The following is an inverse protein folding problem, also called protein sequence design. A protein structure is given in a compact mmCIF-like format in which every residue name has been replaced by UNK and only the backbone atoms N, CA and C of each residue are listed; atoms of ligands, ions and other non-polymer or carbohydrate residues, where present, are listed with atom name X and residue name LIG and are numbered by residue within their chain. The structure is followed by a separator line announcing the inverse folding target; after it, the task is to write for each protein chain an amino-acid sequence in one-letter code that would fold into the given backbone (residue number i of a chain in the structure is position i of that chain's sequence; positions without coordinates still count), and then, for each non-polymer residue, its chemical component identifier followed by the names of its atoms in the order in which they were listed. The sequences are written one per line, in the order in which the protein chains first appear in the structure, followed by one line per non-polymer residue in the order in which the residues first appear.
data_IF_027220656913
#
_entry.id   IF_027220656913
#
_cell.length_a   1.000
_cell.length_b   1.000
_cell.length_c   1.000
_cell.angle_alpha   90.00
_cell.angle_beta   90.00
_cell.angle_gamma   90.00
#
_symmetry.space_group_name_H-M   'P 1'
#
loop_
_entity.id
_entity.type
_entity.pdbx_description
1 polymer ?
#
# COMPACT_ATOMS: atom_id res chain seq x y z
N UNK A 1 43.45 -4.53 -24.37
CA UNK A 1 42.87 -3.30 -24.73
C UNK A 1 41.73 -3.60 -25.54
N UNK A 2 41.40 -4.44 -25.69
CA UNK A 2 39.68 -4.32 -27.03
C UNK A 2 38.28 -4.62 -25.26
N UNK A 3 38.83 -5.19 -24.65
CA UNK A 3 37.43 -5.48 -24.02
C UNK A 3 36.97 -4.48 -22.89
N UNK A 4 37.43 -3.01 -23.17
CA UNK A 4 37.42 -1.58 -22.89
C UNK A 4 36.11 -0.60 -23.43
N UNK A 5 36.36 -1.25 -24.89
CA UNK A 5 36.07 -0.35 -26.12
C UNK A 5 34.50 -0.71 -26.26
N UNK A 6 34.45 -1.90 -26.23
CA UNK A 6 33.35 -2.78 -26.18
C UNK A 6 31.79 -2.33 -25.24
N UNK A 7 32.89 -1.93 -24.04
CA UNK A 7 31.39 -1.45 -22.86
C UNK A 7 31.09 -0.01 -22.93
N UNK A 8 32.21 0.99 -23.74
CA UNK A 8 31.23 1.94 -23.99
C UNK A 8 30.77 2.80 -25.63
N UNK A 9 30.16 1.42 -26.63
CA UNK A 9 29.42 1.07 -27.41
C UNK A 9 28.19 1.33 -27.40
N UNK A 10 27.11 0.51 -25.98
CA UNK A 10 26.45 0.40 -25.63
C UNK A 10 25.39 1.66 -24.57
N UNK A 11 26.12 2.62 -24.37
CA UNK A 11 25.32 3.95 -24.37
C UNK A 11 24.58 4.86 -24.77
N UNK A 12 24.99 4.52 -26.63
CA UNK A 12 23.96 5.25 -27.39
C UNK A 12 22.63 4.72 -27.29
N UNK A 13 21.94 5.99 -27.25
CA UNK A 13 20.53 6.13 -27.68
C UNK A 13 19.38 5.56 -27.67
N UNK A 14 18.91 6.09 -26.13
CA UNK A 14 17.97 5.74 -25.63
C UNK A 14 17.46 7.05 -26.39
N UNK A 15 16.54 7.14 -27.33
CA UNK A 15 16.17 7.90 -28.44
C UNK A 15 14.79 8.22 -26.70
N UNK A 16 14.70 9.37 -26.16
CA UNK A 16 13.65 9.95 -25.38
C UNK A 16 12.21 10.18 -26.67
N UNK A 17 11.54 9.36 -26.21
CA UNK A 17 10.32 9.17 -27.35
C UNK A 17 9.77 10.73 -26.42
N UNK A 18 9.47 11.94 -27.39
CA UNK A 18 8.70 12.47 -27.08
C UNK A 18 7.28 12.04 -26.40
N UNK A 19 6.86 12.16 -24.75
CA UNK A 19 5.79 11.67 -23.82
C UNK A 19 4.58 12.57 -25.27
N UNK A 20 4.10 12.36 -26.13
CA UNK A 20 2.93 13.13 -26.55
C UNK A 20 2.10 13.41 -25.09
N UNK A 21 2.44 14.31 -24.80
CA UNK A 21 1.53 14.91 -23.71
C UNK A 21 -0.42 14.91 -23.84
N UNK A 22 -0.43 13.75 -23.41
CA UNK A 22 -1.77 13.82 -23.48
C UNK A 22 -2.48 14.66 -23.06
N UNK A 23 -2.83 16.01 -23.79
CA UNK A 23 -3.22 17.16 -23.01
C UNK A 23 -4.55 16.73 -22.02
N UNK A 24 -5.16 17.11 -20.97
CA UNK A 24 -6.08 16.45 -20.16
C UNK A 24 -7.00 16.93 -20.55
N UNK A 25 -8.10 16.46 -20.39
CA UNK A 25 -9.53 16.88 -21.20
C UNK A 25 -9.55 17.42 -20.90
N UNK A 26 -9.91 18.87 -21.89
CA UNK A 26 -10.41 20.15 -21.08
C UNK A 26 -12.09 20.22 -20.30
N UNK A 27 -11.90 20.38 -19.43
CA UNK A 27 -13.02 20.66 -18.57
C UNK A 27 -13.92 21.45 -19.16
N UNK A 28 -15.40 21.11 -19.18
CA UNK A 28 -16.36 21.62 -19.90
C UNK A 28 -15.97 22.97 -18.83
N UNK A 29 -16.22 24.12 -19.59
CA UNK A 29 -16.42 25.61 -19.07
C UNK A 29 -17.35 26.04 -18.23
N UNK A 30 -18.81 25.27 -18.67
CA UNK A 30 -19.97 25.50 -17.80
C UNK A 30 -19.81 24.61 -16.43
N UNK A 31 -19.14 23.84 -15.95
CA UNK A 31 -18.72 23.18 -14.78
C UNK A 31 -18.08 23.76 -13.96
N UNK A 32 -18.53 23.80 -12.44
CA UNK A 32 -18.07 24.62 -11.53
C UNK A 32 -16.60 24.63 -11.06
N UNK A 33 -15.88 25.79 -11.34
CA UNK A 33 -14.17 25.34 -11.25
C UNK A 33 -13.84 24.46 -10.25
N UNK A 34 -13.01 23.56 -9.97
CA UNK A 34 -12.31 23.13 -9.44
C UNK A 34 -11.55 23.24 -7.89
N UNK A 35 -11.33 24.77 -8.42
CA UNK A 35 -10.51 25.90 -7.16
C UNK A 35 -11.25 26.13 -6.09
N UNK A 36 -13.10 26.04 -6.59
CA UNK A 36 -14.29 26.08 -4.97
C UNK A 36 -13.79 24.92 -4.37
N UNK A 37 -13.39 24.00 -4.35
CA UNK A 37 -12.98 22.67 -3.58
C UNK A 37 -11.39 22.91 -2.77
N UNK A 38 -11.25 22.47 -1.54
CA UNK A 38 -10.06 22.84 -0.37
C UNK A 38 -9.31 21.80 -1.80
N UNK A 39 -7.72 22.10 -1.62
CA UNK A 39 -6.41 21.28 -1.22
C UNK A 39 -6.52 20.11 -0.57
N UNK A 40 -6.09 19.17 -0.60
CA UNK A 40 -5.42 18.07 0.48
C UNK A 40 -4.12 19.41 1.04
N UNK A 41 -4.14 19.12 2.19
CA UNK A 41 -2.78 19.56 3.01
C UNK A 41 -2.53 18.12 3.47
N UNK A 42 -2.16 17.47 3.31
CA UNK A 42 -1.31 16.09 3.55
C UNK A 42 -0.15 16.38 4.12
N UNK A 43 -0.17 16.01 5.72
CA UNK A 43 1.36 16.24 6.73
C UNK A 43 2.13 15.04 6.32
N UNK A 44 3.17 14.94 6.10
CA UNK A 44 4.01 13.80 5.47
C UNK A 44 3.81 13.02 6.64
N UNK A 45 3.97 12.04 6.34
CA UNK A 45 3.72 10.48 7.67
C UNK A 45 5.47 10.79 8.16
N UNK A 46 5.04 10.46 9.78
CA UNK A 46 6.27 10.52 10.54
C UNK A 46 6.66 8.84 10.31
N UNK A 47 8.33 9.33 9.51
CA UNK A 47 8.83 7.47 9.21
C UNK A 47 9.21 7.01 10.66
N UNK A 48 9.87 7.83 11.60
CA UNK A 48 10.56 7.32 13.11
C UNK A 48 9.18 6.02 13.45
N UNK A 49 7.79 7.02 13.74
CA UNK A 49 6.61 5.93 14.34
C UNK A 49 6.29 4.82 13.18
N UNK A 50 6.62 4.89 11.73
CA UNK A 50 6.22 3.87 10.87
C UNK A 50 7.26 2.69 11.20
N UNK A 51 8.44 3.15 11.55
CA UNK A 51 9.97 2.14 11.94
C UNK A 51 9.40 1.84 13.25
N UNK A 52 9.44 2.44 13.88
CA UNK A 52 9.24 2.10 15.68
C UNK A 52 7.53 0.80 15.27
N UNK A 53 6.79 1.17 14.72
CA UNK A 53 5.45 0.43 14.70
C UNK A 53 6.29 -0.94 14.17
N UNK A 54 6.82 -0.70 12.85
CA UNK A 54 7.46 -2.46 11.81
C UNK A 54 8.22 -2.82 13.28
N UNK A 55 9.48 -2.45 13.76
CA UNK A 55 10.31 -3.42 14.91
C UNK A 55 9.17 -3.65 15.71
N UNK A 56 8.56 -3.15 16.45
CA UNK A 56 7.25 -3.63 17.42
C UNK A 56 6.35 -4.98 16.76
N UNK A 57 6.08 -4.95 15.46
CA UNK A 57 5.29 -5.85 15.03
C UNK A 57 6.45 -7.32 15.36
N UNK A 58 7.94 -7.06 14.35
CA UNK A 58 8.67 -8.39 14.26
C UNK A 58 9.40 -8.75 15.80
N UNK A 59 9.24 -8.01 16.63
CA UNK A 59 9.24 -8.39 18.11
C UNK A 59 8.39 -9.07 18.87
N UNK A 60 7.40 -8.57 18.63
CA UNK A 60 6.15 -9.20 19.66
C UNK A 60 5.85 -10.82 18.93
N UNK A 61 6.20 -11.03 17.10
CA UNK A 61 6.02 -11.89 16.71
C UNK A 61 7.09 -12.76 16.93
N UNK A 62 8.24 -12.43 17.64
CA UNK A 62 9.45 -13.06 17.43
C UNK A 62 9.28 -13.56 19.50
N UNK A 63 8.44 -12.58 19.79
CA UNK A 63 7.90 -13.09 21.13
C UNK A 63 7.17 -14.47 21.67
N UNK A 64 6.63 -14.87 21.06
CA UNK A 64 5.81 -15.52 20.42
C UNK A 64 5.93 -16.86 19.72
N UNK A 65 7.20 -16.63 19.32
CA UNK A 65 8.21 -18.11 18.56
C UNK A 65 7.69 -18.36 17.22
N UNK A 66 7.18 -16.78 16.76
CA UNK A 66 6.69 -17.07 15.29
C UNK A 66 7.82 -15.48 14.17
N UNK A 67 9.05 -15.77 13.99
CA UNK A 67 9.65 -15.39 13.33
C UNK A 67 9.04 -14.45 11.78
N UNK A 68 9.31 -13.55 11.50
CA UNK A 68 8.39 -12.68 10.60
C UNK A 68 9.14 -11.28 10.38
N UNK A 69 9.17 -10.88 9.65
CA UNK A 69 9.81 -9.97 8.70
C UNK A 69 8.96 -8.73 7.79
N UNK A 70 9.32 -7.46 8.61
CA UNK A 70 8.11 -6.39 8.02
C UNK A 70 9.57 -6.17 6.08
N UNK A 71 8.85 -6.48 5.34
CA UNK A 71 9.65 -6.42 4.21
C UNK A 71 8.83 -4.61 3.46
N UNK A 72 8.10 -4.21 3.95
CA UNK A 72 7.72 -2.58 3.48
C UNK A 72 6.82 -2.55 3.89
N UNK A 73 5.78 -0.95 3.65
CA UNK A 73 4.88 -0.63 4.03
C UNK A 73 4.35 0.52 3.44
N UNK A 74 2.78 0.72 3.69
CA UNK A 74 2.20 1.80 2.94
C UNK A 74 1.41 2.40 3.69
N UNK A 75 1.63 3.71 3.62
CA UNK A 75 0.42 4.83 4.46
C UNK A 75 -0.27 5.11 3.41
N UNK A 76 -1.63 4.87 4.06
CA UNK A 76 -3.24 5.35 3.75
C UNK A 76 -3.24 6.67 4.24
N UNK A 77 -4.71 7.29 4.32
CA UNK A 77 -5.34 8.18 4.67
C UNK A 77 -5.67 8.05 6.70
N UNK A 78 -6.16 6.87 7.06
CA UNK A 78 -6.74 6.32 8.27
C UNK A 78 -5.52 5.14 8.40
N UNK A 79 -4.63 4.30 7.95
CA UNK A 79 -4.07 3.21 8.31
C UNK A 79 -2.96 3.44 7.33
N UNK A 80 -1.90 2.69 8.21
CA UNK A 80 -0.61 2.30 7.76
C UNK A 80 -0.85 0.51 7.83
N UNK A 81 -0.48 0.22 6.43
CA UNK A 81 -0.40 -1.48 6.18
C UNK A 81 0.94 -1.71 5.79
N UNK A 82 1.27 -2.89 7.04
CA UNK A 82 2.58 -3.86 7.11
C UNK A 82 2.64 -4.59 5.91
N UNK A 83 3.45 -5.05 5.34
CA UNK A 83 4.21 -6.22 4.67
C UNK A 83 5.35 -6.78 5.57
N UNK A 84 4.23 -8.12 5.74
CA UNK A 84 4.66 -9.13 6.93
C UNK A 84 5.31 -10.43 6.24
N UNK A 85 6.35 -10.79 5.98
CA UNK A 85 6.93 -12.08 5.80
C UNK A 85 6.75 -13.41 6.67
N UNK A 86 6.04 -13.76 6.58
CA UNK A 86 6.30 -15.08 7.36
C UNK A 86 7.67 -15.93 7.16
N UNK A 87 8.59 -15.94 7.90
CA UNK A 87 10.06 -16.91 8.30
C UNK A 87 9.75 -18.15 8.75
N UNK A 88 10.74 -19.05 9.22
CA UNK A 88 10.76 -20.16 9.02
C UNK A 88 11.09 -20.93 10.61
N UNK A 89 10.80 -22.09 11.48
CA UNK A 89 11.05 -22.30 12.85
C UNK A 89 11.72 -23.10 12.49
N UNK A 90 12.92 -23.55 13.20
CA UNK A 90 13.64 -25.07 13.56
C UNK A 90 12.92 -25.60 14.59
N UNK A 91 11.96 -26.82 14.12
CA UNK A 91 11.79 -27.59 14.88
C UNK A 91 12.86 -29.55 14.68
N UNK A 92 12.67 -29.76 16.05
CA UNK A 92 13.51 -31.03 16.20
C UNK A 92 13.07 -32.32 16.24
N UNK A 93 13.06 -32.91 14.61
CA UNK A 93 11.98 -34.32 14.22
C UNK A 93 12.46 -35.37 15.58
N UNK A 94 11.49 -36.21 15.36
CA UNK A 94 11.45 -37.64 16.49
C UNK A 94 12.89 -38.16 16.08
N UNK A 95 13.31 -37.89 14.96
CA UNK A 95 15.07 -38.71 14.44
C UNK A 95 16.12 -38.11 15.30
N UNK A 96 15.64 -36.67 15.83
CA UNK A 96 16.91 -35.89 16.16
C UNK A 96 17.12 -34.36 15.58
N UNK A 97 16.95 -34.78 13.79
CA UNK A 97 16.70 -33.90 12.58
C UNK A 97 16.06 -32.81 12.60
N UNK A 98 16.67 -31.62 12.67
CA UNK A 98 16.27 -30.34 12.37
C UNK A 98 15.59 -30.21 11.30
N UNK A 99 14.44 -29.62 11.41
CA UNK A 99 13.10 -29.68 10.00
C UNK A 99 13.22 -28.55 10.35
N UNK A 100 13.14 -27.56 8.96
CA UNK A 100 12.59 -26.17 8.73
C UNK A 100 11.23 -26.19 8.26
N UNK A 101 10.14 -25.78 9.29
CA UNK A 101 8.86 -25.47 8.93
C UNK A 101 8.61 -24.21 8.74
N UNK A 102 8.01 -23.87 7.58
CA UNK A 102 7.72 -21.73 7.32
C UNK A 102 6.42 -21.56 8.39
N UNK A 103 6.76 -20.55 9.09
CA UNK A 103 5.39 -20.10 9.61
C UNK A 103 3.97 -20.05 8.72
N UNK A 104 3.05 -20.60 9.72
CA UNK A 104 1.81 -20.66 8.54
C UNK A 104 1.21 -18.95 8.96
N UNK A 105 0.56 -18.49 7.84
CA UNK A 105 -0.76 -17.85 8.08
C UNK A 105 -1.36 -17.35 9.16
N UNK A 106 -2.02 -18.03 9.59
CA UNK A 106 -3.04 -18.55 10.55
C UNK A 106 -2.26 -17.93 12.15
N UNK A 107 -1.30 -18.68 12.11
CA UNK A 107 -0.50 -18.27 13.20
C UNK A 107 -0.21 -16.59 13.94
N UNK A 108 0.21 -16.04 12.26
CA UNK A 108 0.03 -14.42 12.35
C UNK A 108 -1.15 -14.18 12.83
N UNK A 109 -2.12 -14.77 12.20
CA UNK A 109 -3.55 -13.72 12.24
C UNK A 109 -4.08 -14.35 13.80
N UNK A 110 -3.84 -15.07 14.21
CA UNK A 110 -4.34 -15.55 15.73
C UNK A 110 -3.59 -14.57 17.03
N UNK A 111 -2.45 -14.15 16.65
CA UNK A 111 -1.79 -12.84 16.75
C UNK A 111 -2.28 -11.56 17.24
N UNK A 112 -3.79 -10.93 16.29
CA UNK A 112 -4.25 -10.02 16.32
C UNK A 112 -4.32 -9.35 17.26
N UNK A 113 -4.94 -9.47 18.47
CA UNK A 113 -5.33 -9.10 19.61
C UNK A 113 -3.55 -8.58 20.19
N UNK A 114 -2.80 -9.38 20.60
CA UNK A 114 -1.27 -9.45 21.10
C UNK A 114 -0.76 -8.53 20.10
N UNK A 115 -0.94 -8.20 18.87
CA UNK A 115 -0.57 -7.35 18.09
C UNK A 115 -0.72 -5.73 18.72
N UNK A 116 -2.47 -5.46 18.50
CA UNK A 116 -2.69 -4.27 18.67
C UNK A 116 -2.60 -3.86 20.22
N UNK A 117 -2.31 -4.99 21.03
CA UNK A 117 -1.73 -4.47 23.06
C UNK A 117 -0.40 -3.48 22.83
N UNK A 118 0.47 -4.66 21.97
CA UNK A 118 1.59 -3.74 21.86
C UNK A 118 1.77 -2.84 21.08
N UNK A 119 1.23 -2.29 20.08
CA UNK A 119 1.63 -1.22 19.27
C UNK A 119 0.48 -0.14 19.87
N UNK A 120 -0.42 -0.18 21.06
CA UNK A 120 -1.06 0.43 21.94
C UNK A 120 -2.02 0.42 20.99
N UNK A 121 -2.49 -0.26 19.74
CA UNK A 121 -3.72 0.03 18.66
C UNK A 121 -4.97 -0.22 19.59
N UNK A 122 -5.95 0.35 19.04
CA UNK A 122 -7.57 0.08 19.20
C UNK A 122 -7.74 -1.10 18.86
N UNK A 123 -7.41 -1.47 17.52
CA UNK A 123 -8.14 -3.00 16.81
C UNK A 123 -6.81 -2.76 15.31
N UNK A 124 -6.61 -3.74 15.01
CA UNK A 124 -5.79 -4.05 13.79
C UNK A 124 -6.76 -5.10 12.99
N UNK A 125 -6.47 -4.74 11.97
CA UNK A 125 -6.67 -5.17 10.55
C UNK A 125 -5.58 -6.42 10.30
N UNK A 126 -6.01 -7.80 10.29
CA UNK A 126 -4.53 -8.66 9.12
C UNK A 126 -5.57 -9.06 7.82
N UNK A 127 -4.91 -8.98 6.92
CA UNK A 127 -5.46 -9.38 5.64
C UNK A 127 -4.06 -10.40 4.88
N UNK A 128 -5.00 -11.32 4.96
CA UNK A 128 -4.28 -12.97 5.23
C UNK A 128 -4.91 -13.89 3.95
N UNK A 129 -4.54 -14.01 3.00
CA UNK A 129 -3.37 -13.14 2.21
C UNK A 129 -3.92 -11.96 1.76
N UNK A 130 -2.73 -11.41 1.17
CA UNK A 130 -3.10 -10.35 0.69
C UNK A 130 -3.24 -10.61 -1.13
N UNK A 131 -4.35 -10.08 -1.80
CA UNK A 131 -4.69 -10.79 -2.96
C UNK A 131 -3.17 -9.92 -3.95
N UNK A 132 -2.43 -11.04 -4.67
CA UNK A 132 -1.80 -11.27 -5.62
C UNK A 132 -0.08 -10.61 -4.87
N UNK A 133 -0.18 -10.97 -3.62
CA UNK A 133 1.15 -11.00 -3.11
C UNK A 133 1.33 -11.78 -2.03
N UNK A 134 2.35 -12.06 -1.90
CA UNK A 134 3.29 -13.48 -1.38
C UNK A 134 3.47 -12.71 0.41
N UNK A 135 3.24 -12.21 1.14
CA UNK A 135 2.70 -11.24 2.38
C UNK A 135 1.55 -11.55 3.10
N UNK A 136 2.02 -10.97 4.36
CA UNK A 136 0.22 -10.87 5.21
C UNK A 136 0.34 -9.64 5.66
N UNK A 137 -0.87 -8.78 5.35
CA UNK A 137 -1.11 -7.38 5.36
C UNK A 137 -1.45 -6.97 6.89
N UNK A 138 -0.61 -6.27 7.91
CA UNK A 138 -0.97 -5.53 9.23
C UNK A 138 -1.44 -4.34 8.72
N UNK A 139 -2.90 -4.29 9.03
CA UNK A 139 -2.99 -2.55 8.84
C UNK A 139 -2.97 -1.86 10.40
N UNK A 140 -2.26 -0.82 10.28
CA UNK A 140 -2.23 -0.09 11.77
C UNK A 140 -3.22 1.14 12.04
N UNK A 141 -4.04 1.55 12.83
CA UNK A 141 -4.36 3.00 12.76
C UNK A 141 -3.08 3.67 12.79
N UNK A 142 -3.55 4.74 11.52
CA UNK A 142 -2.50 5.87 12.03
C UNK A 142 -2.78 6.63 13.04
N UNK A 143 -1.76 7.69 14.27
CA UNK A 143 -1.87 8.20 14.59
C UNK A 143 -2.50 9.43 14.84
N UNK A 144 -2.37 10.10 13.50
CA UNK A 144 -3.09 10.90 12.82
C UNK A 144 -3.81 10.42 10.78
N UNK A 145 -5.15 10.93 11.49
CA UNK A 145 -5.82 10.67 9.99
C UNK A 145 -5.51 11.78 9.18
N UNK A 146 -5.30 11.73 7.50
CA UNK A 146 -5.32 12.87 6.85
C UNK A 146 -6.67 12.75 6.15
N UNK A 147 -7.13 13.76 6.15
CA UNK A 147 -9.00 13.88 5.95
C UNK A 147 -8.78 13.85 4.05
N UNK A 148 -9.40 12.90 3.80
CA UNK A 148 -9.28 12.89 1.95
C UNK A 148 -9.85 13.89 1.46
N UNK A 149 -9.64 14.94 0.59
CA UNK A 149 -10.01 15.99 -0.11
C UNK A 149 -10.89 15.35 -1.70
N UNK A 150 -11.94 16.08 -1.94
CA UNK A 150 -12.78 15.98 -3.16
C UNK A 150 -11.34 15.85 -4.68
N UNK A 151 -11.19 17.42 -4.40
CA UNK A 151 -10.27 17.71 -5.34
C UNK A 151 -8.99 17.50 -5.83
N UNK A 152 -8.41 16.84 -4.68
CA UNK A 152 -6.81 16.12 -5.33
C UNK A 152 -7.50 14.58 -5.61
N UNK A 153 -8.84 14.11 -5.54
CA UNK A 153 -9.41 12.81 -5.93
C UNK A 153 -9.57 13.13 -7.71
N UNK A 154 -10.12 14.68 -7.76
CA UNK A 154 -10.87 14.71 -9.03
C UNK A 154 -9.62 14.97 -10.31
N UNK A 155 -8.52 15.42 -9.45
CA UNK A 155 -7.51 15.96 -10.29
C UNK A 155 -6.66 14.35 -10.28
N UNK A 156 -6.82 13.60 -10.14
CA UNK A 156 -5.83 12.46 -9.73
C UNK A 156 -5.79 11.75 -11.59
N UNK A 157 -4.92 11.25 -11.95
CA UNK A 157 -4.76 10.24 -13.21
C UNK A 157 -6.20 9.55 -13.13
N UNK A 158 -6.06 8.34 -12.19
CA UNK A 158 -7.18 7.16 -12.03
C UNK A 158 -8.01 7.91 -12.75
N UNK A 159 -9.01 9.09 -12.11
CA UNK A 159 -10.28 9.98 -12.63
C UNK A 159 -10.32 10.91 -13.96
N UNK A 160 -8.89 11.39 -14.21
CA UNK A 160 -8.93 11.87 -15.40
C UNK A 160 -9.10 11.13 -16.77
N UNK A 161 -8.43 9.41 -16.80
CA UNK A 161 -8.18 8.25 -17.60
C UNK A 161 -9.91 7.38 -17.39
N UNK A 162 -10.31 7.84 -17.06
CA UNK A 162 -11.85 7.40 -16.68
C UNK A 162 -12.89 8.14 -17.42
N UNK A 163 -12.58 8.73 -18.67
CA UNK A 163 -12.97 9.06 -19.60
C UNK A 163 -14.89 8.77 -19.84
N UNK A 164 -15.58 9.24 -18.54
CA UNK A 164 -17.13 8.95 -18.99
C UNK A 164 -17.32 9.76 -17.85
N UNK A 165 -18.97 10.48 -18.37
CA UNK A 165 -19.79 11.19 -17.71
C UNK A 165 -20.58 10.75 -16.75
N UNK A 166 -20.38 9.54 -16.09
CA UNK A 166 -21.09 9.21 -15.05
C UNK A 166 -19.80 8.82 -14.05
N UNK A 167 -18.24 9.37 -14.31
CA UNK A 167 -17.35 8.82 -13.77
C UNK A 167 -18.02 9.65 -12.25
N UNK A 168 -16.94 8.94 -10.98
CA UNK A 168 -17.55 9.78 -9.63
C UNK A 168 -16.20 8.90 -8.90
N UNK A 169 -15.91 9.37 -7.68
CA UNK A 169 -14.50 9.38 -6.69
C UNK A 169 -15.19 8.84 -5.48
N UNK A 170 -14.56 7.78 -5.04
CA UNK A 170 -14.96 6.70 -3.54
C UNK A 170 -14.00 7.21 -2.39
N UNK A 171 -13.08 7.68 -2.64
CA UNK A 171 -11.72 7.71 -1.70
C UNK A 171 -10.48 7.61 -2.26
N UNK A 172 -9.42 7.06 -0.79
CA UNK A 172 -7.93 6.82 -1.25
C UNK A 172 -8.64 5.37 -0.50
N UNK A 173 -8.06 4.12 -1.08
CA UNK A 173 -7.38 2.85 -0.72
C UNK A 173 -6.69 3.04 0.38
N UNK A 174 -6.66 1.80 1.23
CA UNK A 174 -5.57 1.78 2.25
C UNK A 174 -4.04 1.73 1.99
N UNK A 175 -4.04 1.81 0.56
CA UNK A 175 -2.48 2.20 0.10
C UNK A 175 -2.17 3.82 -0.33
N UNK A 176 -3.47 4.46 -0.18
CA UNK A 176 -4.00 5.67 -0.20
C UNK A 176 -3.60 6.42 -1.89
N UNK A 177 -4.34 5.42 -2.78
CA UNK A 177 -4.05 5.03 -4.07
C UNK A 177 -6.12 5.65 -4.49
N UNK A 178 -6.14 6.56 -5.24
CA UNK A 178 -7.64 7.27 -5.72
C UNK A 178 -8.62 5.97 -6.15
N UNK A 179 -9.83 5.76 -5.57
CA UNK A 179 -10.51 4.68 -6.10
C UNK A 179 -11.85 5.35 -6.32
N UNK A 180 -11.81 5.28 -8.19
CA UNK A 180 -12.69 6.10 -8.75
C UNK A 180 -12.89 4.46 -9.30
N UNK A 181 -14.73 5.32 -9.84
CA UNK A 181 -16.01 4.57 -10.11
C UNK A 181 -16.88 4.83 -11.56
N UNK A 182 -17.31 4.22 -12.37
CA UNK A 182 -17.89 4.69 -13.40
C UNK A 182 -19.48 3.94 -13.00
N UNK A 183 -20.44 4.96 -13.13
CA UNK A 183 -21.45 4.14 -12.39
C UNK A 183 -22.49 3.39 -14.17
N UNK A 184 -21.88 4.19 -15.08
CA UNK A 184 -22.58 3.43 -16.06
C UNK A 184 -21.88 2.57 -16.76
N UNK A 185 -21.19 1.71 -15.60
CA UNK A 185 -20.75 0.02 -15.85
C UNK A 185 -21.29 -0.29 -14.94
N UNK A 186 -21.94 -0.01 -13.68
CA UNK A 186 -22.32 -0.62 -12.66
C UNK A 186 -23.57 -1.12 -13.05
N UNK A 187 -23.83 -2.27 -12.70
CA UNK A 187 -25.35 -3.40 -12.82
C UNK A 187 -25.97 -2.62 -11.35
N UNK A 188 -25.71 -2.67 -9.84
CA UNK A 188 -26.36 -2.18 -9.32
C UNK A 188 -25.46 -1.25 -8.34
N UNK A 189 -26.17 -0.50 -7.64
CA UNK A 189 -25.32 0.18 -6.42
C UNK A 189 -26.25 0.10 -5.23
N UNK A 190 -25.82 -0.12 -3.76
CA UNK A 190 -26.60 0.41 -3.12
C UNK A 190 -25.75 1.67 -2.28
N UNK A 191 -26.56 2.62 -1.57
CA UNK A 191 -25.58 3.56 -0.95
C UNK A 191 -26.18 3.73 0.46
#
# INVERSE_FOLDING_TARGET
GEALEVAQKEKRSIKTGAVVGLSAPSRDPVLPPLTLLSNETTAPPDEAVIHDSARLIEQTLAEFGIPARVSGYRVGPTVTQFAVEPGFVEKIGPDGVSIRQKVRVSQISALARDLALALSASRLRIEAPVPGRSYVGIEVPNPHTSLVRLRSLLESEAFQRLASQLGFVLGKDVSGQPVVADLARMPHILI
#
